data_IF_765084285614
#
_entry.id   IF_765084285614
#
_cell.length_a   1.000
_cell.length_b   1.000
_cell.length_c   1.000
_cell.angle_alpha   90.00
_cell.angle_beta   90.00
_cell.angle_gamma   90.00
#
_symmetry.space_group_name_H-M   'P 1'
#
loop_
_entity.id
_entity.type
_entity.pdbx_description
1 polymer ?
#
# COMPACT_ATOMS: atom_id res chain seq x y z
N UNK A 1 8.90 25.87 -14.73
CA UNK A 1 9.65 24.89 -13.99
C UNK A 1 8.98 23.64 -14.31
N UNK A 2 10.01 22.58 -14.80
CA UNK A 2 9.79 21.51 -14.83
C UNK A 2 9.35 20.52 -13.61
N UNK A 3 8.57 20.19 -13.55
CA UNK A 3 8.58 19.29 -12.60
C UNK A 3 8.83 18.14 -12.80
N UNK A 4 10.31 17.37 -11.82
CA UNK A 4 10.39 15.98 -12.13
C UNK A 4 9.66 15.20 -11.22
N UNK A 5 9.78 14.46 -12.68
CA UNK A 5 8.82 12.91 -12.63
C UNK A 5 9.79 12.13 -11.82
N UNK A 6 8.80 10.65 -11.17
CA UNK A 6 9.68 9.82 -10.92
C UNK A 6 8.98 8.47 -11.51
N UNK A 7 9.66 8.22 -12.62
CA UNK A 7 8.73 6.62 -13.30
C UNK A 7 9.18 5.55 -12.72
N UNK A 8 8.45 4.56 -13.42
CA UNK A 8 8.34 3.01 -12.84
C UNK A 8 9.31 2.74 -14.32
N UNK A 9 10.19 1.95 -13.65
CA UNK A 9 11.28 0.92 -14.63
C UNK A 9 10.66 -0.27 -14.89
N UNK A 10 9.49 -0.78 -14.78
CA UNK A 10 9.01 -2.02 -15.00
C UNK A 10 8.24 -1.66 -15.92
N UNK A 11 8.87 -2.80 -16.94
CA UNK A 11 8.48 -3.11 -18.48
C UNK A 11 6.91 -3.41 -18.33
N UNK A 12 6.50 -2.52 -19.46
CA UNK A 12 4.97 -2.42 -18.86
C UNK A 12 4.16 -1.72 -18.09
N UNK A 13 4.54 -1.01 -17.37
CA UNK A 13 3.77 0.14 -16.41
C UNK A 13 3.63 1.50 -16.97
N UNK A 14 4.82 2.24 -17.55
CA UNK A 14 4.54 3.15 -18.00
C UNK A 14 4.62 4.62 -16.92
N UNK A 15 3.82 4.36 -16.11
CA UNK A 15 3.66 5.11 -15.01
C UNK A 15 4.28 6.15 -14.47
N UNK A 16 3.87 7.27 -14.20
CA UNK A 16 5.20 8.60 -13.40
C UNK A 16 4.78 8.97 -12.67
N UNK A 17 4.84 9.54 -11.43
CA UNK A 17 5.16 9.79 -10.36
C UNK A 17 5.10 11.18 -9.64
N UNK A 18 4.60 12.17 -9.36
CA UNK A 18 5.16 13.48 -8.78
C UNK A 18 6.36 13.32 -7.41
N UNK A 19 6.04 12.20 -7.00
CA UNK A 19 7.36 11.94 -5.55
C UNK A 19 7.31 10.63 -5.36
N UNK A 20 8.97 10.47 -4.75
CA UNK A 20 9.50 9.35 -4.87
C UNK A 20 9.33 8.19 -4.15
N UNK A 21 8.20 8.53 -2.84
CA UNK A 21 7.83 7.31 -2.32
C UNK A 21 6.49 6.95 -3.17
N UNK A 22 5.71 7.41 -3.92
CA UNK A 22 4.65 6.99 -4.79
C UNK A 22 5.33 5.79 -5.94
N UNK A 23 5.84 6.20 -6.52
CA UNK A 23 6.77 4.77 -7.12
C UNK A 23 7.05 4.23 -6.54
N UNK A 24 7.90 4.21 -4.99
CA UNK A 24 8.13 2.74 -4.60
C UNK A 24 7.00 2.38 -4.17
N UNK A 25 5.51 3.11 -3.63
CA UNK A 25 4.49 2.21 -3.34
C UNK A 25 4.06 1.19 -4.53
N UNK A 26 3.99 2.24 -5.90
CA UNK A 26 3.88 1.58 -7.01
C UNK A 26 4.78 0.22 -7.24
N UNK A 27 5.80 0.27 -6.86
CA UNK A 27 6.99 -0.93 -7.11
C UNK A 27 6.68 -1.93 -6.35
N UNK A 28 5.51 -1.54 -4.97
CA UNK A 28 5.37 -2.81 -4.68
C UNK A 28 3.85 -3.31 -4.97
N UNK A 29 3.34 -3.18 -5.90
CA UNK A 29 2.21 -3.74 -6.53
C UNK A 29 2.62 -4.67 -7.67
N UNK A 30 4.09 -4.81 -8.01
CA UNK A 30 4.54 -4.82 -8.72
C UNK A 30 4.80 -6.41 -8.40
N UNK A 31 5.90 -6.16 -7.16
CA UNK A 31 6.26 -7.23 -6.42
C UNK A 31 5.35 -8.23 -5.45
N UNK A 32 4.16 -7.59 -5.19
CA UNK A 32 3.18 -8.34 -4.93
C UNK A 32 3.50 -8.04 -3.26
N UNK A 33 4.07 -7.43 -2.88
CA UNK A 33 4.56 -7.04 -1.51
C UNK A 33 3.39 -6.39 -0.84
N UNK A 34 2.98 -7.57 0.65
CA UNK A 34 1.69 -6.46 1.13
C UNK A 34 2.62 -6.37 2.73
N UNK A 35 3.29 -5.43 3.12
CA UNK A 35 4.21 -5.36 4.61
C UNK A 35 3.07 -5.14 5.54
N UNK A 36 1.88 -4.26 5.16
CA UNK A 36 0.94 -4.23 6.29
C UNK A 36 0.11 -5.40 6.60
N UNK A 37 0.06 -6.00 7.44
CA UNK A 37 -0.67 -7.40 7.89
C UNK A 37 -1.21 -6.65 8.78
N UNK A 38 -2.73 -7.75 8.93
CA UNK A 38 -3.59 -7.64 10.16
C UNK A 38 -3.00 -8.36 11.47
N UNK A 39 -2.84 -8.02 12.61
CA UNK A 39 -2.56 -8.86 13.32
C UNK A 39 -3.54 -9.50 14.67
N UNK A 40 -4.70 -9.10 14.09
CA UNK A 40 -5.98 -9.58 14.92
C UNK A 40 -6.00 -11.12 14.72
N UNK A 41 -6.11 -11.45 15.97
CA UNK A 41 -6.11 -13.06 16.19
C UNK A 41 -7.24 -13.78 14.98
N UNK A 42 -6.76 -14.75 14.51
CA UNK A 42 -7.88 -15.87 13.26
C UNK A 42 -7.49 -14.77 12.12
N UNK A 43 -6.96 -13.60 11.80
CA UNK A 43 -7.20 -12.91 10.69
C UNK A 43 -5.80 -12.77 9.75
N UNK A 44 -5.40 -13.55 8.88
CA UNK A 44 -4.41 -13.72 7.86
C UNK A 44 -3.97 -12.47 6.42
N UNK A 45 -4.92 -11.66 6.68
CA UNK A 45 -5.16 -10.43 5.48
C UNK A 45 -3.77 -9.94 5.60
N UNK A 46 -3.13 -9.62 4.36
CA UNK A 46 -2.66 -8.12 4.15
C UNK A 46 -2.76 -7.43 3.50
N UNK A 47 -1.86 -6.20 3.37
CA UNK A 47 -2.34 -4.94 2.99
C UNK A 47 -1.24 -4.12 2.15
N UNK A 48 -1.65 -3.74 1.08
CA UNK A 48 -0.17 -3.27 0.13
C UNK A 48 0.06 -1.41 1.17
N UNK A 49 -0.78 -0.79 1.59
CA UNK A 49 -1.20 0.19 2.18
C UNK A 49 -1.53 0.04 3.61
N UNK A 50 -0.81 0.82 4.55
CA UNK A 50 -1.27 1.29 5.73
C UNK A 50 -2.86 1.73 5.96
N UNK A 51 -3.52 2.96 5.09
CA UNK A 51 -4.21 3.38 5.34
C UNK A 51 -6.06 2.04 4.69
N UNK A 52 -5.04 0.82 4.02
CA UNK A 52 -6.24 -0.29 3.32
C UNK A 52 -6.31 -0.68 4.73
N UNK A 53 -4.99 -1.28 5.85
CA UNK A 53 -4.94 -2.00 6.99
C UNK A 53 -5.98 -1.42 8.22
N UNK A 54 -5.57 0.11 8.49
CA UNK A 54 -6.53 0.51 9.54
C UNK A 54 -8.06 1.20 8.98
N UNK A 55 -8.48 0.91 7.86
CA UNK A 55 -10.17 0.33 7.02
C UNK A 55 -10.47 -0.53 7.50
N UNK A 56 -9.33 -1.87 6.77
CA UNK A 56 -9.81 -3.32 7.70
C UNK A 56 -9.88 -3.08 9.14
N UNK A 57 -9.10 -2.76 9.92
CA UNK A 57 -9.21 -2.86 11.30
C UNK A 57 -10.55 -1.91 11.95
N UNK A 58 -11.25 -1.16 11.39
CA UNK A 58 -11.99 -0.39 11.39
C UNK A 58 -13.60 -1.00 11.07
N UNK A 59 -13.45 -1.98 10.07
CA UNK A 59 -14.52 -2.32 9.96
C UNK A 59 -14.60 -4.19 10.23
N UNK A 60 -13.62 -4.76 10.21
CA UNK A 60 -13.77 -6.22 10.49
C UNK A 60 -13.09 -6.65 11.98
N UNK A 61 -12.38 -5.46 12.60
CA UNK A 61 -12.05 -6.00 14.13
C UNK A 61 -12.11 -4.80 14.99
N UNK A 62 -13.57 -3.61 14.58
CA UNK A 62 -13.71 -3.01 15.85
C UNK A 62 -13.43 -3.37 17.02
N UNK A 63 -12.80 -2.79 17.67
CA UNK A 63 -12.79 -2.93 19.86
C UNK A 63 -14.41 -2.85 19.67
N UNK A 64 -14.68 -3.89 20.23
CA UNK A 64 -15.85 -3.72 21.28
C UNK A 64 -15.14 -3.43 22.46
N UNK A 65 -14.40 -2.35 22.70
CA UNK A 65 -14.67 -1.71 23.86
C UNK A 65 -15.75 -1.90 24.86
N UNK A 66 -15.98 -2.75 25.72
CA UNK A 66 -17.12 -3.49 26.82
C UNK A 66 -15.94 -2.42 27.91
#
# INVERSE_FOLDING_TARGET
>A
MSKKSFKCDEQNCGKSFDKNFRLNEQKRIHSGEKPFVCHFNYCNKSFLYKCNLMRHMNRAHKCVDN
#
